data_IF_501743473728
#
_entry.id   IF_501743473728
#
_cell.length_a   1.000
_cell.length_b   1.000
_cell.length_c   1.000
_cell.angle_alpha   90.00
_cell.angle_beta   90.00
_cell.angle_gamma   90.00
#
_symmetry.space_group_name_H-M   'P 1'
#
loop_
_entity.id
_entity.type
_entity.pdbx_description
1 polymer ?
#
# COMPACT_ATOMS: atom_id res chain seq x y z
N UNK A 1 -5.70 -29.09 0.08
CA UNK A 1 -6.50 -28.39 0.86
C UNK A 1 -5.22 -27.75 2.19
N UNK A 2 -4.81 -26.76 1.51
CA UNK A 2 -3.57 -25.85 2.19
C UNK A 2 -4.56 -25.56 3.47
N UNK A 3 -4.44 -26.05 5.07
CA UNK A 3 -4.57 -25.64 6.22
C UNK A 3 -4.07 -24.30 6.66
N UNK A 4 -4.78 -23.39 6.78
CA UNK A 4 -3.47 -22.02 7.38
C UNK A 4 -3.76 -22.21 8.66
N UNK A 5 -2.53 -22.39 9.06
CA UNK A 5 -2.96 -23.23 10.56
C UNK A 5 -2.51 -21.66 11.41
N UNK A 6 -3.20 -21.60 12.29
CA UNK A 6 -3.72 -20.38 13.19
C UNK A 6 -2.30 -20.83 14.41
N UNK A 7 -1.30 -20.06 14.16
CA UNK A 7 -0.37 -20.04 15.36
C UNK A 7 0.42 -18.42 15.63
N UNK A 8 0.65 -18.01 16.47
CA UNK A 8 0.85 -16.67 16.62
C UNK A 8 1.83 -15.98 15.94
N UNK A 9 1.51 -15.90 14.93
CA UNK A 9 2.35 -15.04 13.55
C UNK A 9 1.27 -14.36 13.01
N UNK A 10 1.23 -12.95 12.87
CA UNK A 10 0.61 -12.12 12.32
C UNK A 10 0.59 -12.02 11.03
N UNK A 11 -0.70 -12.65 10.38
CA UNK A 11 -0.65 -12.85 8.39
C UNK A 11 -0.99 -11.72 8.23
N UNK A 12 0.19 -11.29 7.37
CA UNK A 12 0.46 -9.84 6.34
C UNK A 12 -0.30 -10.36 5.24
N UNK A 13 -0.67 -9.41 3.93
CA UNK A 13 -1.11 -9.74 2.80
C UNK A 13 -0.95 -8.18 2.53
N UNK A 14 0.47 -8.19 1.52
CA UNK A 14 0.23 -7.24 0.37
C UNK A 14 -0.33 -7.09 -0.64
N UNK A 15 -1.70 -6.30 -1.21
CA UNK A 15 -2.42 -6.47 -2.32
C UNK A 15 -2.18 -5.08 -3.85
N UNK A 16 -1.44 -5.72 -4.88
CA UNK A 16 -1.06 -4.99 -5.83
C UNK A 16 -2.26 -4.49 -6.68
N UNK A 17 -2.09 -3.12 -6.45
CA UNK A 17 -3.29 -2.03 -6.62
C UNK A 17 -2.93 -1.45 -8.14
N UNK A 18 -1.72 -1.39 -8.39
CA UNK A 18 -0.80 -0.89 -9.50
C UNK A 18 -0.99 -1.31 -10.73
N UNK A 19 -2.09 -1.61 -11.04
CA UNK A 19 -2.66 -2.32 -12.71
C UNK A 19 -1.22 -1.63 -13.80
N UNK A 20 -0.33 -0.36 -13.67
CA UNK A 20 0.31 0.32 -14.71
C UNK A 20 1.81 -0.73 -14.76
N UNK A 21 2.22 -0.29 -13.26
CA UNK A 21 3.88 -1.16 -13.10
C UNK A 21 3.60 -2.09 -12.66
N UNK A 22 2.67 -3.01 -11.93
CA UNK A 22 3.03 -4.29 -11.58
C UNK A 22 4.66 -4.42 -11.29
N UNK A 23 5.02 -3.61 -10.35
CA UNK A 23 6.57 -3.99 -9.85
C UNK A 23 6.63 -5.00 -8.37
N UNK A 24 5.87 -5.63 -8.02
CA UNK A 24 5.43 -6.52 -7.05
C UNK A 24 6.28 -7.85 -7.28
N UNK A 25 5.61 -8.35 -8.55
CA UNK A 25 6.06 -9.04 -9.40
C UNK A 25 7.60 -9.47 -9.47
N UNK A 26 7.70 -8.28 -10.48
CA UNK A 26 9.64 -8.11 -10.30
C UNK A 26 10.06 -8.34 -9.02
N UNK A 27 9.39 -7.75 -7.73
CA UNK A 27 10.41 -7.16 -6.49
C UNK A 27 10.73 -9.21 -5.78
N UNK A 28 9.60 -9.59 -5.92
CA UNK A 28 8.73 -11.15 -5.56
C UNK A 28 9.56 -12.45 -6.38
N UNK A 29 9.83 -11.79 -7.84
CA UNK A 29 10.32 -13.09 -8.95
C UNK A 29 9.37 -14.10 -9.22
N UNK A 30 8.12 -13.69 -9.19
CA UNK A 30 6.99 -14.25 -9.51
C UNK A 30 6.04 -13.90 -10.76
N UNK A 31 5.73 -15.21 -11.27
CA UNK A 31 5.34 -14.88 -12.46
C UNK A 31 3.70 -15.94 -12.23
N UNK A 32 2.43 -15.55 -12.69
CA UNK A 32 1.14 -15.94 -12.01
C UNK A 32 0.41 -15.38 -13.24
N UNK A 33 -0.25 -16.44 -13.62
CA UNK A 33 -1.58 -16.34 -14.39
C UNK A 33 -2.75 -15.41 -14.02
N UNK A 34 -3.08 -15.89 -12.21
CA UNK A 34 -4.35 -15.46 -11.32
C UNK A 34 -3.73 -14.76 -10.75
N UNK A 35 -4.56 -13.26 -11.07
CA UNK A 35 -4.23 -12.04 -9.77
C UNK A 35 -5.35 -11.58 -8.99
N UNK A 36 -5.69 -10.20 -8.49
CA UNK A 36 -6.51 -9.32 -8.58
C UNK A 36 -7.53 -9.67 -9.17
N UNK A 37 -6.91 -9.04 -10.86
CA UNK A 37 -8.20 -8.45 -12.14
C UNK A 37 -8.94 -9.85 -12.29
N UNK A 38 -8.66 -11.31 -12.45
CA UNK A 38 -9.07 -12.13 -12.31
C UNK A 38 -10.14 -12.76 -11.24
N UNK A 39 -9.62 -12.25 -9.83
CA UNK A 39 -10.42 -12.26 -8.93
C UNK A 39 -11.62 -11.20 -8.77
N UNK A 40 -11.51 -10.31 -9.46
CA UNK A 40 -12.57 -8.98 -9.68
C UNK A 40 -13.07 -9.33 -10.02
N UNK A 41 -13.24 -9.94 -11.17
CA UNK A 41 -14.05 -10.77 -12.71
C UNK A 41 -14.43 -11.70 -12.12
N UNK A 42 -14.15 -12.56 -11.08
CA UNK A 42 -15.29 -13.40 -10.68
C UNK A 42 -14.56 -14.79 -11.28
N UNK A 43 -13.39 -14.97 -12.32
CA UNK A 43 -12.81 -15.80 -12.79
C UNK A 43 -11.92 -16.90 -12.00
N UNK A 44 -11.70 -16.41 -10.82
CA UNK A 44 -10.62 -17.21 -10.27
C UNK A 44 -11.05 -16.66 -8.18
N UNK A 45 -10.97 -17.37 -7.44
CA UNK A 45 -11.29 -17.20 -5.75
C UNK A 45 -9.67 -16.77 -5.80
N UNK A 46 -10.17 -15.96 -4.80
CA UNK A 46 -8.74 -14.75 -4.84
C UNK A 46 -7.44 -16.18 -3.45
N UNK A 47 -8.24 -17.26 -3.29
CA UNK A 47 -7.24 -17.97 -2.17
C UNK A 47 -6.27 -18.76 -3.35
N UNK A 48 -6.74 -19.07 -4.61
CA UNK A 48 -6.11 -19.11 -5.33
C UNK A 48 -4.74 -18.29 -6.45
N UNK A 49 -5.08 -16.97 -6.29
CA UNK A 49 -4.64 -15.99 -6.36
C UNK A 49 -3.37 -15.58 -5.61
N UNK A 50 -3.61 -15.76 -4.23
CA UNK A 50 -2.23 -15.58 -3.20
C UNK A 50 -1.03 -16.50 -3.59
N UNK A 51 0.16 -15.70 -3.73
CA UNK A 51 1.56 -16.03 -3.79
C UNK A 51 2.03 -15.80 -2.36
N UNK A 52 3.21 -16.89 -1.62
CA UNK A 52 3.83 -16.56 -0.61
C UNK A 52 5.21 -15.65 -1.10
N UNK A 53 5.70 -14.75 -0.14
CA UNK A 53 6.85 -14.12 -0.72
C UNK A 53 7.98 -15.45 -0.69
N UNK A 54 8.73 -15.53 -1.26
CA UNK A 54 9.75 -16.10 -1.40
C UNK A 54 11.07 -15.48 -0.06
N UNK A 55 10.74 -14.69 0.12
CA UNK A 55 11.82 -13.99 1.19
C UNK A 55 11.32 -13.28 2.67
N UNK A 56 10.29 -13.52 2.75
CA UNK A 56 9.59 -13.34 3.67
C UNK A 56 8.13 -14.44 4.27
N UNK A 57 7.22 -14.06 5.16
CA UNK A 57 5.87 -15.26 5.41
C UNK A 57 4.80 -14.21 5.24
N UNK A 58 4.93 -12.86 4.45
CA UNK A 58 3.80 -11.92 3.86
C UNK A 58 3.10 -13.13 2.53
N UNK A 59 1.99 -12.72 2.34
CA UNK A 59 1.46 -12.80 1.47
C UNK A 59 1.63 -11.83 0.16
N UNK A 60 1.19 -12.30 -0.71
CA UNK A 60 0.61 -11.51 -1.73
C UNK A 60 -0.22 -11.81 -2.65
N UNK A 61 -1.16 -10.57 -3.36
CA UNK A 61 -1.82 -11.07 -4.22
C UNK A 61 -1.80 -9.93 -5.36
N UNK A 62 -0.90 -10.09 -6.47
CA UNK A 62 -0.04 -9.69 -7.48
C UNK A 62 -1.50 -9.49 -8.55
N UNK A 63 -1.08 -8.65 -9.40
CA UNK A 63 -1.55 -8.52 -10.87
C UNK A 63 -0.81 -9.33 -11.64
N UNK A 64 -2.21 -10.04 -12.34
CA UNK A 64 -1.28 -11.11 -13.18
C UNK A 64 -2.05 -10.56 -14.27
N UNK A 65 -0.91 -11.08 -15.65
CA UNK A 65 -1.39 -10.49 -17.26
C UNK A 65 -3.04 -10.68 -17.26
N UNK A 66 -3.59 -9.47 -18.05
CA UNK A 66 -4.79 -9.59 -17.92
C UNK A 66 -4.88 -9.25 -19.58
N UNK A 67 -5.31 -9.54 -20.70
CA UNK A 67 -6.18 -8.84 -22.19
C UNK A 67 -7.22 -7.60 -21.80
N UNK A 68 -8.03 -8.15 -20.50
CA UNK A 68 -8.99 -6.79 -20.23
C UNK A 68 -8.64 -6.31 -18.95
N UNK A 69 -8.77 -4.95 -18.84
CA UNK A 69 -8.13 -4.21 -17.76
C UNK A 69 -10.01 -3.36 -17.83
N UNK A 70 -10.73 -4.25 -16.63
CA UNK A 70 -11.85 -3.14 -16.51
C UNK A 70 -12.43 -2.12 -16.25
N UNK A 71 -13.15 -0.96 -16.18
CA UNK A 71 -13.40 0.53 -15.95
C UNK A 71 -13.54 0.50 -14.68
N UNK A 72 -12.85 1.49 -13.77
CA UNK A 72 -13.40 1.66 -12.20
C UNK A 72 -13.57 0.12 -11.64
N UNK A 73 -12.50 -0.67 -12.01
CA UNK A 73 -11.89 -1.98 -10.72
C UNK A 73 -12.39 -1.69 -9.62
N UNK A 74 -11.24 -0.82 -8.97
CA UNK A 74 -12.23 -0.71 -7.60
C UNK A 74 -12.64 0.53 -7.25
N UNK A 75 -13.67 0.52 -7.56
CA UNK A 75 -15.02 0.83 -7.07
C UNK A 75 -16.28 0.19 -7.22
N UNK A 76 -15.98 -0.77 -7.53
CA UNK A 76 -16.85 -1.97 -7.65
C UNK A 76 -16.86 -2.82 -6.17
N UNK A 77 -18.39 -3.43 -6.01
CA UNK A 77 -18.92 -4.27 -5.23
C UNK A 77 -17.65 -5.24 -5.05
N UNK A 78 -17.09 -5.94 -6.02
CA UNK A 78 -16.24 -7.01 -6.27
C UNK A 78 -15.25 -6.36 -5.19
N UNK A 79 -14.52 -5.47 -5.10
CA UNK A 79 -13.42 -4.88 -4.61
C UNK A 79 -14.12 -4.85 -3.12
N UNK A 80 -15.16 -3.95 -2.82
CA UNK A 80 -15.69 -3.81 -1.28
C UNK A 80 -15.57 -5.15 -0.52
N UNK A 81 -16.33 -6.42 -1.38
CA UNK A 81 -16.65 -8.24 -0.88
C UNK A 81 -15.16 -8.12 -0.73
N UNK A 82 -14.30 -8.15 -1.55
CA UNK A 82 -12.73 -8.98 -1.62
C UNK A 82 -11.96 -8.56 -0.31
N UNK A 83 -12.14 -7.36 0.26
CA UNK A 83 -11.47 -6.58 0.95
C UNK A 83 -12.14 -6.70 2.33
N UNK A 84 -13.40 -6.97 2.19
CA UNK A 84 -13.96 -7.62 3.57
C UNK A 84 -13.64 -9.37 3.99
N UNK A 85 -13.73 -9.76 2.50
CA UNK A 85 -13.02 -11.09 3.10
C UNK A 85 -11.65 -11.54 3.71
N UNK A 86 -10.64 -10.37 2.80
CA UNK A 86 -9.51 -10.56 3.17
C UNK A 86 -9.26 -10.27 4.75
N UNK A 87 -9.65 -8.90 5.43
CA UNK A 87 -9.68 -8.31 6.93
C UNK A 87 -10.54 -9.32 7.51
N UNK A 88 -10.84 -10.33 7.07
CA UNK A 88 -11.21 -11.35 7.84
C UNK A 88 -10.49 -12.94 8.13
N UNK A 89 -9.63 -12.70 7.08
CA UNK A 89 -8.25 -13.61 7.33
C UNK A 89 -7.13 -13.31 7.62
N UNK A 90 -6.82 -12.09 7.60
CA UNK A 90 -5.46 -11.14 7.42
C UNK A 90 -5.54 -10.27 8.89
N UNK A 91 -5.00 -10.32 9.59
CA UNK A 91 -4.39 -9.28 10.69
C UNK A 91 -3.91 -7.40 9.89
N UNK A 92 -2.70 -7.55 8.71
CA UNK A 92 -3.00 -6.46 8.28
C UNK A 92 -2.83 -6.89 6.41
N UNK A 93 -3.86 -5.87 6.19
CA UNK A 93 -3.63 -5.90 4.45
C UNK A 93 -3.31 -4.29 3.94
N UNK A 94 -2.01 -4.40 3.22
CA UNK A 94 -1.51 -3.55 2.39
C UNK A 94 -1.98 -3.37 0.84
N UNK A 95 -2.66 -2.55 0.67
CA UNK A 95 -3.03 -2.08 -0.83
C UNK A 95 -1.80 -0.97 -1.15
N UNK A 96 -1.07 -1.48 -1.77
CA UNK A 96 0.09 -0.54 -2.67
C UNK A 96 -0.20 -0.41 -4.06
N UNK A 97 -0.76 1.18 -4.30
CA UNK A 97 -1.66 1.88 -5.07
C UNK A 97 -0.30 2.60 -5.90
N UNK A 98 -0.63 2.95 -7.43
CA UNK A 98 0.01 3.96 -8.10
C UNK A 98 -0.10 5.19 -7.16
N UNK A 99 1.12 6.27 -8.01
CA UNK A 99 0.78 7.61 -7.04
C UNK A 99 -0.40 8.40 -7.40
N UNK A 100 -1.40 8.96 -5.97
CA UNK A 100 -2.32 9.51 -6.09
C UNK A 100 -2.63 10.64 -6.99
N UNK A 101 -1.39 11.21 -7.02
CA UNK A 101 -1.49 12.83 -8.12
C UNK A 101 -1.74 12.27 -9.46
N UNK A 102 -1.04 11.23 -9.79
CA UNK A 102 -0.94 10.83 -11.23
C UNK A 102 -2.34 9.89 -11.57
N UNK A 103 -2.95 8.79 -10.92
CA UNK A 103 -3.97 8.20 -10.82
C UNK A 103 -4.93 8.33 -10.18
N UNK A 104 -6.46 8.54 -11.18
CA UNK A 104 -7.37 8.11 -10.30
C UNK A 104 -7.67 7.51 -9.37
N UNK A 105 -8.04 6.17 -9.69
CA UNK A 105 -8.18 5.12 -9.02
C UNK A 105 -7.98 5.14 -7.84
N UNK A 106 -6.30 5.83 -7.51
CA UNK A 106 -6.09 5.48 -6.05
C UNK A 106 -6.58 6.25 -5.16
N UNK A 107 -7.28 7.17 -5.61
CA UNK A 107 -8.39 8.24 -4.77
C UNK A 107 -9.89 7.10 -4.43
N UNK A 108 -10.16 6.11 -5.18
CA UNK A 108 -11.31 5.15 -4.94
C UNK A 108 -10.36 4.00 -3.56
N UNK A 109 -9.33 3.42 -4.10
CA UNK A 109 -8.94 2.51 -2.97
C UNK A 109 -8.70 3.14 -1.64
N UNK A 110 -8.39 4.62 -1.73
CA UNK A 110 -8.24 5.28 -0.43
C UNK A 110 -9.95 5.09 0.58
N UNK A 111 -10.46 4.89 0.09
CA UNK A 111 -11.88 4.56 0.85
C UNK A 111 -12.18 3.27 0.94
N UNK A 112 -11.58 2.32 0.87
CA UNK A 112 -11.07 0.88 1.22
C UNK A 112 -10.57 0.71 2.81
N UNK A 113 -9.53 1.41 2.63
CA UNK A 113 -8.71 1.62 3.74
C UNK A 113 -8.91 1.99 5.00
N UNK A 114 -8.50 1.58 6.10
CA UNK A 114 -9.02 2.65 7.78
C UNK A 114 -7.69 3.29 7.88
N UNK A 115 -6.87 3.31 7.05
CA UNK A 115 -5.64 4.30 7.02
C UNK A 115 -4.74 4.74 5.50
N UNK A 116 -3.81 5.92 5.26
CA UNK A 116 -3.19 5.89 4.25
C UNK A 116 -1.85 5.87 4.61
N UNK A 117 -0.93 5.62 4.35
CA UNK A 117 0.58 6.18 4.48
C UNK A 117 1.11 6.76 3.29
N UNK A 118 1.42 8.29 3.24
CA UNK A 118 1.78 8.82 1.91
C UNK A 118 3.23 8.97 1.72
N UNK A 119 4.06 7.85 1.07
CA UNK A 119 5.47 7.85 0.66
C UNK A 119 5.72 8.53 -0.03
N UNK A 120 6.82 9.41 0.39
CA UNK A 120 7.84 10.59 -0.09
C UNK A 120 8.98 10.14 -0.41
N UNK A 121 9.83 10.33 -1.60
CA UNK A 121 11.19 10.32 -1.54
C UNK A 121 11.84 11.33 -1.47
N UNK A 122 12.95 11.78 -0.69
CA UNK A 122 13.55 12.65 -0.09
C UNK A 122 14.45 13.42 -1.34
N UNK A 123 14.64 14.34 -1.63
CA UNK A 123 15.40 15.46 -2.18
C UNK A 123 14.70 15.17 -3.85
N UNK A 124 13.66 14.05 -3.66
CA UNK A 124 12.64 14.55 -5.04
C UNK A 124 11.06 14.83 -4.97
N UNK A 125 10.57 14.31 -4.12
CA UNK A 125 9.08 14.72 -3.58
C UNK A 125 9.29 16.11 -3.32
N UNK A 126 8.52 16.96 -4.03
CA UNK A 126 8.57 18.64 -3.44
C UNK A 126 7.51 18.19 -2.76
N UNK A 127 7.21 19.56 -1.56
CA UNK A 127 6.68 19.55 -0.29
C UNK A 127 5.15 20.13 -0.84
N UNK A 128 5.06 20.85 -1.78
CA UNK A 128 3.79 21.45 -2.34
C UNK A 128 3.01 19.57 -2.63
N UNK A 129 3.43 19.16 -3.71
CA UNK A 129 3.13 17.96 -4.12
C UNK A 129 2.74 17.32 -3.02
N UNK A 130 3.49 16.59 -1.81
CA UNK A 130 3.00 15.69 -0.63
C UNK A 130 1.88 16.45 0.06
N UNK A 131 1.92 17.52 0.70
CA UNK A 131 0.51 18.63 0.72
C UNK A 131 -0.55 18.11 -0.37
N UNK A 132 -0.54 18.13 -1.51
CA UNK A 132 -1.43 17.84 -2.37
C UNK A 132 -1.79 16.39 -2.26
N UNK A 133 -1.10 15.65 -2.23
CA UNK A 133 -1.41 14.18 -1.97
C UNK A 133 -2.34 13.80 -0.91
N UNK A 134 -1.91 14.70 -0.02
CA UNK A 134 -2.20 14.97 1.92
C UNK A 134 -3.77 15.17 1.28
N UNK A 135 -4.20 16.24 0.93
CA UNK A 135 -5.55 17.14 0.56
C UNK A 135 -6.39 16.12 -0.28
N UNK A 136 -5.62 15.47 -1.60
CA UNK A 136 -6.79 14.81 -2.56
C UNK A 136 -6.99 13.49 -1.31
N UNK A 137 -6.29 12.61 -0.45
CA UNK A 137 -6.33 11.64 0.35
C UNK A 137 -7.82 11.80 1.13
N UNK A 138 -7.49 12.74 1.80
CA UNK A 138 -8.59 13.82 2.78
C UNK A 138 -9.76 13.62 2.55
N UNK A 139 -9.26 14.34 1.16
CA UNK A 139 -10.83 15.12 0.06
C UNK A 139 -11.53 13.29 -0.68
N UNK A 140 -10.32 12.51 -0.63
CA UNK A 140 -11.56 11.41 -1.15
C UNK A 140 -12.10 10.44 0.11
N UNK A 141 -12.12 11.28 1.19
CA UNK A 141 -12.82 10.56 2.85
C UNK A 141 -11.79 9.30 3.48
N UNK A 142 -10.31 9.56 2.64
CA UNK A 142 -9.32 8.91 3.75
C UNK A 142 -8.89 9.04 4.93
N UNK A 143 -8.50 8.66 5.52
CA UNK A 143 -7.22 9.02 6.84
C UNK A 143 -5.75 9.27 6.46
N UNK A 144 -5.36 10.29 6.54
CA UNK A 144 -3.90 9.91 6.58
C UNK A 144 -3.12 9.72 8.10
N UNK A 145 -2.15 8.71 8.23
CA UNK A 145 -1.73 8.03 9.45
C UNK A 145 -0.65 9.08 9.37
N UNK A 146 0.16 9.32 8.31
CA UNK A 146 1.53 9.97 7.81
C UNK A 146 2.07 9.67 7.05
N UNK A 147 3.44 10.41 7.01
CA UNK A 147 4.32 10.70 6.04
C UNK A 147 5.49 9.79 5.60
N UNK A 148 6.01 8.55 5.31
CA UNK A 148 7.13 8.06 5.35
C UNK A 148 8.32 8.57 4.07
N UNK A 149 9.04 9.00 4.58
CA UNK A 149 10.14 9.60 3.99
C UNK A 149 11.45 8.69 3.43
N UNK A 150 10.95 7.83 1.97
CA UNK A 150 11.95 7.08 1.64
C UNK A 150 13.44 7.71 1.11
N UNK A 151 14.08 6.56 0.79
CA UNK A 151 15.53 7.40 0.23
C UNK A 151 16.43 8.11 0.65
N UNK A 152 16.43 8.33 2.40
CA UNK A 152 16.76 9.34 3.12
C UNK A 152 18.37 8.94 3.00
N UNK A 153 19.51 9.58 2.71
CA UNK A 153 20.91 9.58 2.65
C UNK A 153 20.96 9.58 4.13
N UNK A 154 22.18 8.60 4.71
CA UNK A 154 22.81 8.94 5.88
C UNK A 154 23.39 10.19 6.84
N UNK A 155 23.55 11.11 5.83
CA UNK A 155 24.49 12.37 6.42
C UNK A 155 22.99 13.19 6.52
N UNK A 156 21.94 12.84 6.33
CA UNK A 156 20.61 13.79 6.56
C UNK A 156 19.94 13.19 7.94
N UNK A 157 20.18 11.83 8.55
CA UNK A 157 20.07 11.73 9.80
C UNK A 157 20.87 12.30 10.75
N UNK A 158 21.80 12.87 10.70
CA UNK A 158 22.64 13.59 11.67
C UNK A 158 21.72 14.71 11.54
N UNK A 159 21.54 15.24 10.69
CA UNK A 159 21.28 17.08 10.09
C UNK A 159 19.51 16.81 11.26
N UNK A 160 19.01 15.78 10.55
CA UNK A 160 17.77 15.87 11.74
C UNK A 160 17.33 15.80 13.07
N UNK A 161 18.56 14.53 13.16
CA UNK A 161 19.34 14.62 14.34
C UNK A 161 19.72 15.59 14.98
N UNK A 162 20.55 16.70 15.05
CA UNK A 162 20.61 18.04 15.46
C UNK A 162 19.59 18.99 15.70
N UNK A 163 18.80 19.09 14.71
CA UNK A 163 17.72 19.82 14.56
C UNK A 163 16.55 19.32 15.83
N UNK A 164 16.59 18.34 16.20
CA UNK A 164 15.81 17.68 17.09
C UNK A 164 16.54 18.42 18.71
N UNK A 165 17.57 18.10 18.35
CA UNK A 165 18.26 18.75 20.13
C UNK A 165 18.17 20.18 20.11
N UNK A 166 18.00 20.59 18.85
CA UNK A 166 18.09 22.12 19.01
C UNK A 166 16.71 22.64 19.55
N UNK A 167 15.88 21.76 19.06
CA UNK A 167 14.14 22.29 19.45
C UNK A 167 13.72 22.02 21.32
N UNK A 168 14.44 20.80 21.13
CA UNK A 168 14.23 20.38 22.83
C UNK A 168 14.96 21.59 23.66
N UNK A 169 16.05 21.82 23.46
CA UNK A 169 16.79 22.52 24.13
C UNK A 169 15.57 23.95 24.58
N UNK A 170 15.42 24.71 23.68
CA UNK A 170 14.46 25.61 23.69
C UNK A 170 13.44 25.54 24.33
N UNK A 171 12.77 24.97 24.49
CA UNK A 171 11.58 24.12 25.31
C UNK A 171 12.06 23.89 26.84
N UNK A 172 13.37 23.72 27.12
CA UNK A 172 13.68 23.22 28.19
C UNK A 172 14.44 24.83 29.19
N UNK A 173 14.65 26.09 28.48
CA UNK A 173 15.12 27.15 29.17
C UNK A 173 14.05 28.10 29.25
N UNK A 174 13.08 27.88 30.03
CA UNK A 174 11.88 28.90 30.47
C UNK A 174 12.32 28.41 31.77
N UNK A 175 13.38 29.51 32.82
CA UNK A 175 12.94 29.35 33.90
C UNK A 175 13.27 31.02 34.46
#
# INVERSE_FOLDING_TARGET
MAGFDRDDDKRLLVVDCDLRKQSINDVIDVETDVGILQVLAGEAPWRSAIVRDPNSDAHVLPVATSGFTPRDVFGSDAMSNLISELRGHYDLVILDCAPILAVAETRILVKHADTTVIVARAGRSAVGAVRTAVQQTEGAGGKVLGIALNCVMPHWQSYADSLYFYQSKSYYSVS
#
